data_IF_665963687235
#
_entry.id   IF_665963687235
#
_cell.length_a   1.000
_cell.length_b   1.000
_cell.length_c   1.000
_cell.angle_alpha   90.00
_cell.angle_beta   90.00
_cell.angle_gamma   90.00
#
_symmetry.space_group_name_H-M   'P 1'
#
loop_
_entity.id
_entity.type
_entity.pdbx_description
1 polymer ?
#
# COMPACT_ATOMS: atom_id res chain seq x y z
N UNK A 1 7.49 -22.11 7.25
CA UNK A 1 7.62 -21.60 5.66
C UNK A 1 6.79 -20.15 5.89
N UNK A 2 7.05 -18.84 5.71
CA UNK A 2 6.71 -17.45 6.05
C UNK A 2 6.00 -17.09 4.58
N UNK A 3 4.45 -16.79 5.19
CA UNK A 3 3.53 -17.16 3.87
C UNK A 3 3.60 -15.49 3.20
N UNK A 4 4.35 -15.03 3.81
CA UNK A 4 4.04 -13.47 2.74
C UNK A 4 5.80 -13.03 2.31
N UNK A 5 6.68 -14.03 2.32
CA UNK A 5 8.02 -13.28 1.67
C UNK A 5 7.87 -13.17 0.74
N UNK A 6 6.83 -13.13 -0.68
CA UNK A 6 6.79 -12.21 -1.71
C UNK A 6 6.17 -11.16 -1.88
N UNK A 7 5.56 -10.73 -0.72
CA UNK A 7 4.74 -9.74 -0.56
C UNK A 7 5.50 -8.26 -0.85
N UNK A 8 5.22 -7.26 -1.45
CA UNK A 8 5.50 -6.17 -1.90
C UNK A 8 5.35 -5.31 -0.23
N UNK A 9 6.19 -4.74 0.24
CA UNK A 9 6.44 -3.63 1.51
C UNK A 9 6.84 -2.37 1.50
N UNK A 10 5.87 -1.45 1.51
CA UNK A 10 5.86 0.33 1.39
C UNK A 10 6.18 0.53 2.71
N UNK A 11 7.12 1.43 2.60
CA UNK A 11 7.32 2.20 3.88
C UNK A 11 6.15 3.40 4.25
N UNK A 12 5.40 4.03 5.31
CA UNK A 12 4.10 4.91 4.98
C UNK A 12 4.65 5.75 6.43
N UNK A 13 4.30 6.96 6.32
CA UNK A 13 4.59 7.62 7.90
C UNK A 13 3.36 7.70 8.69
N UNK A 14 2.28 7.29 7.67
CA UNK A 14 0.56 7.20 8.24
C UNK A 14 0.73 6.25 9.81
N UNK A 15 0.07 6.77 10.91
CA UNK A 15 -0.21 5.61 11.61
C UNK A 15 -0.65 4.30 10.91
N UNK A 16 -0.58 2.78 11.52
CA UNK A 16 -0.78 2.06 10.90
C UNK A 16 -2.02 1.48 12.03
N UNK A 17 -3.41 0.67 11.40
CA UNK A 17 -4.08 0.36 12.16
C UNK A 17 -5.33 -0.87 11.68
N UNK A 18 -5.84 -1.58 12.58
CA UNK A 18 -7.18 -1.94 11.81
C UNK A 18 -8.56 -0.85 11.21
N UNK A 19 -8.72 -1.37 9.92
CA UNK A 19 -9.97 -0.40 9.63
C UNK A 19 -9.50 1.02 8.63
N UNK A 20 -8.55 1.39 9.05
CA UNK A 20 -7.84 2.22 8.55
C UNK A 20 -7.52 2.56 6.54
N UNK A 21 -7.91 3.14 6.24
CA UNK A 21 -7.72 3.92 5.14
C UNK A 21 -6.77 5.43 4.67
N UNK A 22 -6.14 5.50 4.13
CA UNK A 22 -5.38 6.90 3.42
C UNK A 22 -4.80 6.85 2.18
N UNK A 23 -4.73 8.02 1.83
CA UNK A 23 -4.55 8.21 0.47
C UNK A 23 -2.85 8.26 0.15
N UNK A 24 -2.45 6.92 -0.61
CA UNK A 24 -1.21 6.72 -0.90
C UNK A 24 -0.43 8.35 -1.97
N UNK A 25 0.60 8.76 -1.42
CA UNK A 25 1.39 9.65 -1.64
C UNK A 25 1.39 9.68 -3.65
N UNK A 26 1.72 10.61 -4.29
CA UNK A 26 1.97 10.79 -5.53
C UNK A 26 3.13 10.16 -5.98
N UNK A 27 4.54 10.17 -5.40
CA UNK A 27 5.37 9.03 -5.45
C UNK A 27 5.15 7.84 -5.24
N UNK A 28 4.17 7.67 -4.49
CA UNK A 28 4.20 5.78 -3.47
C UNK A 28 3.01 5.70 -4.52
N UNK A 29 2.02 5.99 -5.18
CA UNK A 29 0.91 5.69 -6.30
C UNK A 29 1.43 5.57 -7.35
N UNK A 30 2.59 6.45 -7.73
CA UNK A 30 3.56 6.03 -9.27
C UNK A 30 4.20 4.80 -8.94
N UNK A 31 5.00 4.29 -7.73
CA UNK A 31 5.82 3.25 -7.92
C UNK A 31 5.19 2.29 -7.75
N UNK A 32 3.95 2.13 -7.18
CA UNK A 32 2.59 0.98 -6.78
C UNK A 32 2.75 0.46 -8.34
N UNK A 33 1.95 1.79 -8.91
CA UNK A 33 0.92 1.13 -10.12
C UNK A 33 1.76 1.08 -11.45
N UNK A 34 2.93 1.86 -11.52
CA UNK A 34 3.70 2.11 -12.72
C UNK A 34 5.10 1.17 -12.57
N UNK A 35 5.51 1.10 -11.70
CA UNK A 35 7.15 0.42 -11.51
C UNK A 35 6.74 -0.98 -11.15
N UNK A 36 5.79 -0.97 -9.68
CA UNK A 36 5.45 -2.70 -9.48
C UNK A 36 4.22 -3.24 -10.18
N UNK A 37 3.34 -1.98 -11.46
CA UNK A 37 2.38 -2.62 -11.75
C UNK A 37 1.52 -3.59 -11.13
N UNK A 38 1.21 -3.33 -9.94
CA UNK A 38 0.24 -3.56 -8.76
C UNK A 38 -1.39 -2.88 -9.41
N UNK A 39 -2.09 -3.61 -9.31
CA UNK A 39 -3.35 -3.29 -9.41
C UNK A 39 -4.44 -2.75 -8.52
N UNK A 40 -5.80 -2.54 -8.57
CA UNK A 40 -6.34 -2.75 -7.53
C UNK A 40 -6.57 -4.27 -7.12
N UNK A 41 -6.96 -4.10 -5.50
CA UNK A 41 -7.21 -5.61 -4.94
C UNK A 41 -5.75 -5.92 -4.73
N UNK A 42 -4.80 -5.75 -4.81
CA UNK A 42 -3.60 -5.86 -5.21
C UNK A 42 -3.18 -6.29 -3.76
N UNK A 43 -2.55 -7.37 -3.01
CA UNK A 43 -2.09 -7.26 -1.24
C UNK A 43 -0.68 -6.71 -1.16
N UNK A 44 -0.33 -5.57 -0.09
CA UNK A 44 1.10 -5.33 0.07
C UNK A 44 0.78 -5.27 1.18
N UNK A 45 2.51 -5.19 1.68
CA UNK A 45 2.67 -5.07 3.55
C UNK A 45 3.10 -3.44 3.99
N UNK A 46 2.28 -2.78 4.22
CA UNK A 46 2.38 -1.32 5.00
C UNK A 46 3.56 -2.39 6.53
N UNK A 47 4.27 -1.01 6.58
CA UNK A 47 5.45 -0.79 7.67
C UNK A 47 5.77 1.12 7.85
N UNK A 48 5.74 1.00 9.11
CA UNK A 48 5.95 2.91 9.52
C UNK A 48 7.05 2.64 10.37
N UNK A 49 7.65 1.67 10.61
CA UNK A 49 8.92 1.29 12.15
C UNK A 49 7.79 1.40 13.46
N UNK A 50 6.86 1.77 13.65
CA UNK A 50 6.59 2.02 15.10
C UNK A 50 5.22 1.20 15.33
N UNK A 51 4.39 0.77 14.49
CA UNK A 51 2.80 0.18 14.14
C UNK A 51 3.24 -1.27 14.12
N UNK A 52 4.35 -1.76 13.50
CA UNK A 52 4.61 -3.12 12.86
C UNK A 52 4.50 -3.01 11.63
N UNK A 53 3.82 -4.20 11.13
CA UNK A 53 3.81 -4.83 9.44
C UNK A 53 2.18 -4.96 9.14
N UNK A 54 1.47 -4.43 8.77
CA UNK A 54 0.11 -4.02 8.02
C UNK A 54 -0.07 -4.49 6.95
N UNK A 55 -1.02 -5.70 6.80
CA UNK A 55 -1.43 -6.07 5.24
C UNK A 55 -2.61 -5.11 5.21
N UNK A 56 -2.38 -4.72 4.02
CA UNK A 56 -3.55 -3.71 3.15
C UNK A 56 -3.81 -4.49 1.43
N UNK A 57 -4.55 -3.78 0.84
CA UNK A 57 -4.63 -3.82 -0.25
C UNK A 57 -5.21 -2.53 -1.16
N UNK A 58 -4.48 -2.22 -2.22
CA UNK A 58 -4.53 -1.48 -3.17
C UNK A 58 -6.03 -1.07 -3.63
N UNK A 59 -6.28 0.32 -3.47
CA UNK A 59 -7.65 0.87 -3.44
C UNK A 59 -7.79 1.52 -4.72
N UNK A 60 -8.39 1.39 -5.63
CA UNK A 60 -7.77 2.38 -7.07
C UNK A 60 -8.37 3.19 -7.11
N UNK A 61 -8.38 4.78 -6.55
CA UNK A 61 -9.15 5.84 -6.76
C UNK A 61 -8.94 6.56 -7.90
N UNK A 62 -9.18 6.04 -8.81
CA UNK A 62 -9.37 6.98 -10.60
C UNK A 62 -9.55 8.64 -10.21
N UNK A 63 -9.13 9.61 -10.38
CA UNK A 63 -9.54 10.62 -10.18
C UNK A 63 -10.24 10.96 -11.67
N UNK A 64 -11.28 10.81 -11.63
CA UNK A 64 -12.10 11.25 -12.43
C UNK A 64 -11.64 12.89 -12.81
N UNK A 65 -10.94 13.19 -13.55
CA UNK A 65 -10.23 14.74 -13.91
C UNK A 65 -11.66 14.99 -14.77
N UNK A 66 -12.66 16.08 -14.66
CA UNK A 66 -13.45 16.86 -15.22
C UNK A 66 -12.58 18.04 -15.97
#
# INVERSE_FOLDING_TARGET
MRANYKMQRLFVLDDLGADIEFEASPQQSHYLMHVLRLGEDAEILLFNGRDGEWSAAIAAKSKKAV
#
